data_IF_520857245694
#
_entry.id   IF_520857245694
#
_cell.length_a   1.000
_cell.length_b   1.000
_cell.length_c   1.000
_cell.angle_alpha   90.00
_cell.angle_beta   90.00
_cell.angle_gamma   90.00
#
_symmetry.space_group_name_H-M   'P 1'
#
loop_
_entity.id
_entity.type
_entity.pdbx_description
1 polymer ?
#
# COMPACT_ATOMS: atom_id res chain seq x y z
N UNK A 1 -10.51 -7.06 -11.86
CA UNK A 1 -9.70 -5.54 -10.54
C UNK A 1 -8.43 -5.21 -11.62
N UNK A 2 -7.76 -4.28 -11.74
CA UNK A 2 -6.23 -3.89 -12.33
C UNK A 2 -6.18 -2.47 -10.93
N UNK A 3 -4.93 -2.39 -10.97
CA UNK A 3 -4.47 -1.11 -9.98
C UNK A 3 -4.61 -0.01 -11.45
N UNK A 4 -4.97 1.13 -10.84
CA UNK A 4 -5.24 2.33 -12.19
C UNK A 4 -4.68 3.20 -11.72
N UNK A 5 -3.86 3.52 -10.23
CA UNK A 5 -3.35 4.47 -9.58
C UNK A 5 -2.86 4.08 -8.28
N UNK A 6 -1.61 4.40 -7.94
CA UNK A 6 -1.56 4.76 -6.57
C UNK A 6 -0.87 6.56 -5.94
N UNK A 7 -1.37 6.64 -4.88
CA UNK A 7 -0.60 8.07 -4.21
C UNK A 7 -0.85 7.76 -2.76
N UNK A 8 0.34 8.87 -2.57
CA UNK A 8 0.54 9.00 -1.19
C UNK A 8 0.07 10.09 -0.44
N UNK A 9 -0.29 10.39 0.42
CA UNK A 9 -0.69 11.78 1.36
C UNK A 9 -0.36 11.77 2.24
N UNK A 10 0.73 12.93 2.47
CA UNK A 10 1.48 12.97 4.05
C UNK A 10 0.41 13.96 4.67
N UNK A 11 0.18 14.29 5.81
CA UNK A 11 -0.45 14.68 6.22
C UNK A 11 -0.08 15.44 7.90
N UNK A 12 -0.53 16.72 8.34
CA UNK A 12 0.06 16.78 9.67
C UNK A 12 -0.78 16.45 10.92
N UNK A 13 0.00 15.38 11.68
CA UNK A 13 -1.24 15.25 12.62
C UNK A 13 -0.91 16.02 13.92
N UNK A 14 -0.10 17.38 14.15
CA UNK A 14 0.39 18.27 15.34
C UNK A 14 1.91 18.02 15.93
N UNK A 15 1.91 16.59 16.33
CA UNK A 15 3.02 15.70 16.98
C UNK A 15 4.21 15.53 15.94
N UNK A 16 3.51 14.49 14.65
CA UNK A 16 4.24 13.93 13.96
C UNK A 16 3.50 14.29 12.17
N UNK A 17 4.05 13.59 11.07
CA UNK A 17 3.15 13.34 10.09
C UNK A 17 2.71 12.06 10.32
N UNK A 18 1.29 11.93 9.17
CA UNK A 18 1.11 10.71 8.82
C UNK A 18 1.19 10.66 8.03
N UNK A 19 1.30 9.12 7.10
CA UNK A 19 1.07 9.28 5.59
C UNK A 19 0.10 7.60 5.44
N UNK A 20 -0.48 8.27 4.50
CA UNK A 20 -1.40 7.21 3.66
C UNK A 20 -0.79 7.25 2.60
N UNK A 21 -1.59 6.05 2.04
CA UNK A 21 -1.54 5.25 0.65
C UNK A 21 -2.84 4.91 0.61
N UNK A 22 -2.96 5.25 -1.39
CA UNK A 22 -4.37 5.24 -1.78
C UNK A 22 -4.13 4.83 -3.02
N UNK A 23 -5.03 3.14 -2.95
CA UNK A 23 -4.76 2.83 -4.34
C UNK A 23 -5.99 2.33 -5.14
N UNK A 24 -5.94 3.09 -6.33
CA UNK A 24 -7.87 2.91 -6.70
C UNK A 24 -7.34 1.74 -7.87
N UNK A 25 -8.85 1.28 -8.46
CA UNK A 25 -8.32 0.00 -9.16
C UNK A 25 -9.97 0.41 -10.65
N UNK A 26 -9.50 -0.12 -11.69
CA UNK A 26 -10.14 -0.08 -12.95
C UNK A 26 -11.96 0.04 -12.46
N UNK A 27 -12.48 -1.39 -11.53
CA UNK A 27 -13.86 -1.44 -10.82
C UNK A 27 -13.95 -0.24 -9.75
N UNK A 28 -13.19 0.95 -9.74
CA UNK A 28 -13.75 1.98 -8.94
C UNK A 28 -13.95 1.71 -7.19
N UNK A 29 -13.37 0.53 -6.76
CA UNK A 29 -12.98 0.31 -5.46
C UNK A 29 -11.53 0.90 -5.24
N UNK A 30 -11.16 1.95 -3.91
CA UNK A 30 -10.51 1.49 -3.59
C UNK A 30 -9.81 1.57 -2.07
N UNK A 31 -8.73 0.96 -2.02
CA UNK A 31 -8.18 0.75 -0.93
C UNK A 31 -7.48 1.85 -0.22
N UNK A 32 -6.91 1.71 1.14
CA UNK A 32 -5.95 2.61 1.98
C UNK A 32 -5.28 1.95 3.36
N UNK A 33 -4.38 2.46 3.53
CA UNK A 33 -3.02 1.63 4.01
C UNK A 33 -2.31 2.96 4.92
N UNK A 34 -2.16 2.87 6.55
CA UNK A 34 -1.49 3.81 7.06
C UNK A 34 0.25 3.46 7.10
N UNK A 35 1.06 4.16 6.44
CA UNK A 35 2.50 3.60 6.63
C UNK A 35 3.44 5.10 7.23
N UNK A 36 3.01 5.31 8.49
CA UNK A 36 3.27 6.57 8.76
C UNK A 36 4.86 6.53 9.35
N UNK A 37 6.02 7.11 8.87
CA UNK A 37 7.21 7.92 9.64
C UNK A 37 6.83 8.84 10.30
N UNK A 38 7.71 8.93 11.56
CA UNK A 38 7.33 10.41 12.27
C UNK A 38 8.72 11.20 11.59
N UNK A 39 10.13 10.79 11.14
CA UNK A 39 10.67 11.40 10.93
C UNK A 39 11.44 11.41 8.91
N UNK A 40 11.30 10.56 8.36
CA UNK A 40 11.13 9.66 6.90
C UNK A 40 9.70 9.86 6.10
N UNK A 41 9.24 11.03 6.23
CA UNK A 41 7.57 10.66 5.42
C UNK A 41 7.55 10.71 4.20
N UNK A 42 8.83 11.35 3.88
CA UNK A 42 9.22 11.53 2.43
C UNK A 42 9.90 10.14 1.64
N UNK A 43 10.79 9.91 2.95
CA UNK A 43 11.20 8.54 2.34
C UNK A 43 10.29 7.23 1.98
N UNK A 44 9.15 7.24 2.72
CA UNK A 44 8.14 6.43 2.19
C UNK A 44 7.40 6.76 1.16
N UNK A 45 7.18 7.99 0.84
CA UNK A 45 6.59 8.39 -0.42
C UNK A 45 7.25 8.04 -1.81
N UNK A 46 8.73 8.14 -1.56
CA UNK A 46 9.88 7.83 -2.65
C UNK A 46 9.83 5.98 -3.05
N UNK A 47 9.84 5.51 -2.01
CA UNK A 47 9.53 3.87 -2.38
C UNK A 47 8.50 3.09 -3.27
N UNK A 48 7.52 4.42 -2.33
CA UNK A 48 5.94 3.47 -3.11
C UNK A 48 6.19 4.15 -4.42
N UNK A 49 6.24 5.31 -4.94
CA UNK A 49 6.37 6.12 -6.11
C UNK A 49 7.26 5.24 -7.26
N UNK A 50 8.76 4.54 -6.46
CA UNK A 50 9.58 3.52 -7.39
C UNK A 50 8.65 2.29 -6.89
N UNK A 51 8.19 1.66 -6.29
CA UNK A 51 7.04 0.75 -6.92
C UNK A 51 5.95 0.44 -7.92
N UNK A 52 5.38 1.73 -7.98
CA UNK A 52 4.00 2.08 -8.55
C UNK A 52 3.96 1.23 -10.05
N UNK A 53 5.38 1.75 -10.98
CA UNK A 53 5.14 0.81 -12.11
C UNK A 53 5.08 -0.73 -11.97
N UNK A 54 5.78 -0.98 -10.88
CA UNK A 54 5.66 -2.39 -10.82
C UNK A 54 4.35 -3.09 -10.25
N UNK A 55 3.28 -2.30 -9.47
CA UNK A 55 2.22 -2.98 -9.12
C UNK A 55 0.85 -2.35 -10.30
N UNK A 56 1.22 -1.05 -10.75
CA UNK A 56 0.15 -0.56 -11.91
C UNK A 56 -0.05 -1.89 -13.40
N UNK A 57 -1.20 -1.83 -13.26
CA UNK A 57 -1.86 -3.03 -13.72
C UNK A 57 -2.17 -4.58 -13.45
N UNK A 58 -1.76 -4.45 -12.70
CA UNK A 58 -1.80 -6.18 -11.64
C UNK A 58 -3.02 -6.21 -10.90
N UNK A 59 -3.29 -6.97 -10.59
CA UNK A 59 -4.71 -7.47 -9.32
C UNK A 59 -4.34 -7.01 -8.03
N UNK A 60 -4.71 -6.70 -7.49
CA UNK A 60 -4.73 -6.20 -5.95
C UNK A 60 -5.32 -7.34 -4.56
N UNK A 61 -5.83 -8.14 -5.53
CA UNK A 61 -6.81 -9.26 -4.65
C UNK A 61 -5.74 -10.44 -4.34
N UNK A 62 -5.23 -10.43 -5.26
CA UNK A 62 -3.67 -11.12 -5.05
C UNK A 62 -2.47 -10.73 -4.09
N UNK A 63 -3.01 -10.11 -2.82
CA UNK A 63 -2.15 -9.00 -1.91
C UNK A 63 -1.07 -10.02 -1.66
N UNK A 64 -0.59 -11.52 -1.29
CA UNK A 64 0.56 -11.84 -0.79
C UNK A 64 1.51 -12.12 -2.02
N UNK A 65 1.06 -12.21 -3.15
CA UNK A 65 1.70 -12.18 -4.64
C UNK A 65 2.23 -10.47 -4.32
N UNK A 66 1.64 -9.86 -4.52
CA UNK A 66 1.88 -8.06 -4.68
C UNK A 66 3.28 -8.32 -3.41
N UNK A 67 2.91 -8.01 -2.16
CA UNK A 67 4.20 -8.50 -1.47
C UNK A 67 5.21 -9.66 -1.79
N UNK A 68 5.08 -10.37 -2.06
CA UNK A 68 6.29 -10.85 -2.31
C UNK A 68 7.35 -10.24 -3.45
N UNK A 69 6.33 -9.84 -4.16
CA UNK A 69 7.03 -9.15 -5.89
C UNK A 69 7.72 -7.50 -5.13
N UNK A 70 6.97 -7.20 -4.34
CA UNK A 70 7.76 -6.02 -3.45
C UNK A 70 8.80 -5.94 -2.66
N UNK A 71 8.79 -7.32 -1.63
CA UNK A 71 9.79 -7.37 -1.05
C UNK A 71 10.90 -8.22 -1.62
N UNK A 72 10.40 -8.71 -3.13
CA UNK A 72 12.32 -8.71 -3.74
C UNK A 72 12.39 -7.76 -4.33
N UNK A 73 11.63 -6.80 -4.78
CA UNK A 73 11.98 -5.74 -5.49
C UNK A 73 13.07 -5.02 -4.48
N UNK A 74 12.23 -4.98 -3.45
CA UNK A 74 13.40 -4.15 -2.43
C UNK A 74 14.60 -4.61 -1.78
N UNK A 75 14.78 -6.24 -2.56
CA UNK A 75 15.86 -6.46 -1.33
C UNK A 75 17.02 -6.31 -0.90
N UNK A 76 17.91 -5.27 -1.65
CA UNK A 76 19.05 -4.83 -0.93
C UNK A 76 18.49 -3.69 0.11
N UNK A 77 17.48 -3.02 0.01
CA UNK A 77 16.95 -2.09 1.36
C UNK A 77 16.22 -2.87 2.15
N UNK A 78 16.24 -3.82 2.56
CA UNK A 78 15.02 -4.31 3.32
C UNK A 78 14.97 -3.83 4.70
N UNK A 79 13.65 -3.57 5.01
CA UNK A 79 13.32 -3.08 6.47
C UNK A 79 13.14 -1.47 6.61
N UNK A 80 13.10 -0.81 7.63
CA UNK A 80 12.94 0.46 7.99
C UNK A 80 11.82 0.97 6.85
N UNK A 81 11.93 2.00 6.18
CA UNK A 81 10.83 2.76 5.26
C UNK A 81 10.74 2.06 3.85
N UNK A 82 11.62 1.01 3.59
CA UNK A 82 10.82 0.69 2.55
C UNK A 82 9.64 -0.78 3.46
N UNK A 83 10.55 -1.30 4.86
CA UNK A 83 8.87 -1.86 4.78
C UNK A 83 8.15 -1.59 5.33
N UNK A 84 8.15 -0.78 5.41
CA UNK A 84 7.04 0.41 6.14
C UNK A 84 6.00 0.64 4.74
N UNK A 85 6.35 1.55 4.03
CA UNK A 85 5.89 1.51 2.46
C UNK A 85 5.20 -0.12 2.35
N UNK A 86 5.84 -1.06 2.29
CA UNK A 86 5.17 -2.61 1.26
C UNK A 86 4.64 -2.69 2.50
N UNK A 87 4.09 -2.20 3.73
CA UNK A 87 2.92 -2.35 5.13
C UNK A 87 2.14 -1.80 4.82
N UNK A 88 2.22 -0.51 4.52
CA UNK A 88 0.83 0.46 4.06
C UNK A 88 0.68 -0.18 2.54
N UNK A 89 0.65 -0.47 1.73
CA UNK A 89 0.66 -1.40 0.29
C UNK A 89 -0.01 -2.21 0.39
N UNK A 90 0.31 -3.35 1.52
CA UNK A 90 -0.57 -4.44 1.88
C UNK A 90 -1.67 -4.44 2.33
N UNK A 91 -2.24 -3.44 3.23
CA UNK A 91 -2.90 -3.39 3.65
C UNK A 91 -4.01 -2.37 2.86
N UNK A 92 -3.44 -1.97 2.14
CA UNK A 92 -4.38 -1.40 0.69
C UNK A 92 -4.99 -2.28 -0.27
N UNK A 93 -4.21 -3.28 0.13
CA UNK A 93 -4.44 -4.15 -1.39
C UNK A 93 -5.44 -5.27 -0.28
N UNK A 94 -5.46 -5.86 1.09
CA UNK A 94 -6.35 -6.41 1.74
C UNK A 94 -7.26 -5.60 2.01
N UNK A 95 -7.41 -3.91 2.32
CA UNK A 95 -8.92 -3.40 2.25
C UNK A 95 -9.77 -3.88 1.20
N UNK A 96 -9.21 -3.32 -0.61
CA UNK A 96 -9.65 -3.58 -1.74
C UNK A 96 -10.43 -5.27 -1.99
N UNK A 97 -9.62 -5.79 -1.00
CA UNK A 97 -10.23 -7.54 -1.24
C UNK A 97 -11.06 -7.43 -0.70
N UNK A 98 -11.39 -7.10 0.70
CA UNK A 98 -12.53 -7.03 1.49
C UNK A 98 -13.66 -6.35 1.14
N UNK A 99 -13.51 -5.15 0.11
CA UNK A 99 -14.67 -4.48 -0.29
C UNK A 99 -15.05 -5.02 -1.74
N UNK A 100 -14.07 -5.40 -2.25
CA UNK A 100 -14.41 -6.05 -3.45
C UNK A 100 -15.44 -7.69 -3.07
N UNK A 101 -15.30 -8.11 -2.16
CA UNK A 101 -15.96 -9.20 -1.46
C UNK A 101 -17.16 -8.76 -0.64
N UNK A 102 -17.43 -6.97 -1.02
CA UNK A 102 -18.31 -7.00 0.18
C UNK A 102 -18.36 -7.75 1.38
N UNK A 103 -17.23 -7.57 2.27
CA UNK A 103 -17.51 -8.24 3.74
C UNK A 103 -16.24 -7.48 4.67
N UNK A 104 -16.32 -7.05 5.57
CA UNK A 104 -15.04 -7.00 6.48
C UNK A 104 -13.88 -7.43 6.54
N UNK A 105 -12.54 -6.94 6.87
CA UNK A 105 -11.41 -7.74 6.55
C UNK A 105 -10.93 -8.58 7.51
N UNK A 106 -12.04 -8.15 8.96
CA UNK A 106 -12.06 -9.24 9.85
C UNK A 106 -12.49 -10.91 9.33
N UNK A 107 -13.06 -10.59 8.06
CA UNK A 107 -13.80 -12.01 7.68
C UNK A 107 -13.00 -12.78 6.73
N UNK A 108 -11.76 -11.35 6.45
CA UNK A 108 -10.83 -12.35 5.33
C UNK A 108 -10.01 -13.87 6.12
N UNK A 109 -10.10 -13.19 7.18
CA UNK A 109 -9.22 -14.26 8.01
C UNK A 109 -9.65 -15.35 8.94
N UNK A 110 -10.71 -15.38 8.91
CA UNK A 110 -11.62 -16.23 9.63
C UNK A 110 -12.17 -16.30 11.00
#
# INVERSE_FOLDING_TARGET
MKITNIDTLIVDAGWRPWTFVKVETDEGITGWGECSDGKSPHGIEGVIRDLKPVLLGKDPCAFEMRFQEMYIGTRASKGGIAAKALAGLDCAFIDIKAKSLNISVAELFG
#
